data_IF_039921665409
#
_entry.id   IF_039921665409
#
_cell.length_a   1.000
_cell.length_b   1.000
_cell.length_c   1.000
_cell.angle_alpha   90.00
_cell.angle_beta   90.00
_cell.angle_gamma   90.00
#
_symmetry.space_group_name_H-M   'P 1'
#
loop_
_entity.id
_entity.type
_entity.pdbx_description
1 polymer ?
#
# COMPACT_ATOMS: atom_id res chain seq x y z
N UNK A 1 -16.30 -29.14 -48.31
CA UNK A 1 -16.56 -29.31 -47.17
C UNK A 1 -15.78 -30.11 -46.30
N UNK A 2 -15.49 -29.86 -44.78
CA UNK A 2 -14.27 -31.35 -44.43
C UNK A 2 -13.21 -30.20 -43.33
N UNK A 3 -13.60 -29.98 -42.10
CA UNK A 3 -12.70 -29.12 -41.48
C UNK A 3 -12.05 -29.49 -40.65
N UNK A 4 -11.19 -29.24 -40.13
CA UNK A 4 -9.70 -29.38 -39.07
C UNK A 4 -10.68 -29.13 -38.09
N UNK A 5 -10.15 -30.42 -37.07
CA UNK A 5 -10.64 -29.79 -35.40
C UNK A 5 -9.31 -30.44 -34.98
N UNK A 6 -8.32 -28.64 -34.24
CA UNK A 6 -7.99 -28.40 -33.51
C UNK A 6 -8.11 -28.63 -31.82
N UNK A 7 -7.90 -29.35 -30.87
CA UNK A 7 -8.24 -29.58 -29.31
C UNK A 7 -7.41 -28.40 -28.70
N UNK A 8 -6.91 -27.20 -28.31
CA UNK A 8 -6.54 -26.70 -27.56
C UNK A 8 -6.90 -27.02 -25.71
N UNK A 9 -5.92 -27.28 -24.98
CA UNK A 9 -6.25 -27.80 -23.63
C UNK A 9 -6.42 -26.68 -22.89
N UNK A 10 -6.91 -25.99 -22.21
CA UNK A 10 -6.65 -24.87 -21.16
C UNK A 10 -6.28 -25.99 -19.65
N UNK A 11 -5.46 -24.97 -19.52
CA UNK A 11 -5.51 -26.15 -17.82
C UNK A 11 -5.96 -25.49 -16.58
N UNK A 12 -6.81 -26.15 -16.04
CA UNK A 12 -6.94 -25.80 -14.68
C UNK A 12 -6.09 -26.34 -13.60
N UNK A 13 -6.42 -24.73 -12.77
CA UNK A 13 -5.90 -24.33 -11.73
C UNK A 13 -6.98 -23.82 -10.59
N UNK A 14 -7.67 -24.92 -10.53
CA UNK A 14 -8.86 -24.54 -9.08
C UNK A 14 -9.58 -25.96 -8.93
N UNK A 15 -8.90 -26.37 -7.84
CA UNK A 15 -9.55 -27.37 -6.92
C UNK A 15 -8.49 -28.53 -5.95
N UNK A 16 -8.26 -27.63 -5.18
CA UNK A 16 -7.80 -28.69 -3.45
C UNK A 16 -7.75 -27.68 -2.54
N UNK A 17 -8.89 -27.52 -1.36
CA UNK A 17 -8.71 -27.60 -0.36
C UNK A 17 -10.31 -27.07 0.14
N UNK A 18 -10.62 -27.99 0.66
CA UNK A 18 -12.09 -27.93 1.38
C UNK A 18 -12.37 -29.49 1.87
N UNK A 19 -12.05 -29.86 3.30
CA UNK A 19 -13.05 -30.85 4.58
C UNK A 19 -12.47 -30.77 5.68
N UNK A 20 -13.74 -30.55 6.23
CA UNK A 20 -13.75 -30.75 7.56
C UNK A 20 -12.95 -29.89 8.63
N UNK A 21 -14.09 -28.56 9.16
CA UNK A 21 -14.16 -28.71 10.28
C UNK A 21 -15.41 -28.18 11.09
N UNK A 22 -15.33 -29.50 11.86
CA UNK A 22 -16.73 -29.85 12.82
C UNK A 22 -16.26 -29.25 13.90
N UNK A 23 -17.47 -28.41 14.49
CA UNK A 23 -17.32 -27.66 15.87
C UNK A 23 -17.41 -28.80 16.90
N UNK A 24 -16.68 -28.27 18.30
CA UNK A 24 -17.17 -28.68 19.66
C UNK A 24 -15.61 -28.13 20.10
N UNK A 25 -15.99 -27.44 21.20
CA UNK A 25 -15.88 -27.19 22.66
C UNK A 25 -15.92 -25.55 23.29
N UNK A 26 -16.80 -25.75 24.35
CA UNK A 26 -17.01 -24.41 25.13
C UNK A 26 -15.48 -24.38 26.14
N UNK A 27 -14.71 -23.15 26.28
CA UNK A 27 -13.75 -22.56 26.94
C UNK A 27 -14.06 -21.50 27.95
N UNK A 28 -14.54 -21.56 29.12
CA UNK A 28 -14.49 -20.52 29.97
C UNK A 28 -13.46 -19.51 29.84
N UNK A 29 -13.67 -18.22 29.67
CA UNK A 29 -12.60 -17.37 29.89
C UNK A 29 -12.27 -16.84 30.75
N UNK A 30 -10.70 -17.21 31.25
CA UNK A 30 -9.71 -16.92 32.72
C UNK A 30 -9.46 -15.23 31.60
N UNK A 31 -9.27 -14.21 32.20
CA UNK A 31 -9.03 -12.61 32.45
C UNK A 31 -7.67 -12.07 32.72
N UNK A 32 -6.31 -13.04 32.98
CA UNK A 32 -5.41 -12.75 33.55
C UNK A 32 -3.79 -13.03 32.31
N UNK A 33 -4.08 -13.82 30.94
CA UNK A 33 -2.98 -13.10 30.41
C UNK A 33 -2.69 -12.16 29.19
N UNK A 34 -3.38 -11.26 30.14
CA UNK A 34 -2.32 -10.06 29.21
C UNK A 34 -1.19 -9.60 29.07
N UNK A 35 -0.41 -9.75 29.98
CA UNK A 35 1.02 -9.95 30.51
C UNK A 35 2.23 -10.41 29.73
N UNK A 36 2.07 -11.64 29.42
CA UNK A 36 2.89 -12.63 29.04
C UNK A 36 3.28 -12.49 27.44
N UNK A 37 3.04 -11.60 26.84
CA UNK A 37 3.48 -11.65 25.36
C UNK A 37 4.27 -11.01 24.83
N UNK A 38 5.50 -10.54 25.37
CA UNK A 38 6.40 -9.93 25.54
C UNK A 38 7.82 -11.01 24.52
N UNK A 39 7.63 -12.06 25.74
CA UNK A 39 8.88 -12.64 25.05
C UNK A 39 8.95 -13.90 24.04
N UNK A 40 7.40 -14.31 23.71
CA UNK A 40 7.08 -15.65 22.59
C UNK A 40 7.51 -14.75 21.19
N UNK A 41 6.68 -13.50 21.18
CA UNK A 41 7.64 -12.90 19.62
C UNK A 41 8.85 -12.32 19.12
N UNK A 42 9.79 -12.02 20.49
CA UNK A 42 11.24 -12.34 20.26
C UNK A 42 11.72 -13.69 19.86
N UNK A 43 11.51 -14.46 20.17
CA UNK A 43 12.00 -15.88 19.88
C UNK A 43 11.31 -16.26 18.57
N UNK A 44 9.69 -16.17 18.14
CA UNK A 44 10.15 -16.32 16.48
C UNK A 44 10.21 -15.40 16.74
N UNK A 45 11.47 -14.26 15.95
CA UNK A 45 12.01 -13.40 15.25
C UNK A 45 13.29 -13.77 14.81
N UNK A 46 14.04 -15.05 15.46
CA UNK A 46 15.30 -15.59 15.43
C UNK A 46 14.96 -16.61 14.69
N UNK A 47 14.02 -17.17 13.76
CA UNK A 47 14.17 -18.12 13.22
C UNK A 47 14.14 -17.99 11.45
N UNK A 48 14.25 -16.76 10.81
CA UNK A 48 14.28 -17.14 9.14
C UNK A 48 15.71 -16.85 8.82
N UNK A 49 16.48 -18.10 8.65
CA UNK A 49 17.96 -18.34 8.15
C UNK A 49 17.35 -17.54 6.16
N UNK A 50 17.64 -16.79 5.90
CA UNK A 50 17.85 -15.80 4.47
C UNK A 50 19.34 -17.18 3.73
N UNK A 51 19.22 -18.09 3.39
CA UNK A 51 20.05 -18.84 2.86
C UNK A 51 19.68 -19.78 1.88
N UNK A 52 18.95 -19.43 0.74
CA UNK A 52 18.74 -19.89 -0.84
C UNK A 52 19.76 -19.38 -1.29
N UNK A 53 21.44 -20.99 -1.34
CA UNK A 53 22.34 -20.62 -2.39
C UNK A 53 22.04 -21.82 -3.29
N UNK A 54 21.17 -21.15 -4.55
CA UNK A 54 21.02 -21.78 -5.68
C UNK A 54 22.62 -21.94 -6.03
N UNK A 55 22.45 -23.50 -6.30
CA UNK A 55 24.06 -24.08 -6.88
C UNK A 55 23.46 -24.21 -8.35
N UNK A 56 24.49 -23.86 -9.28
CA UNK A 56 24.43 -23.96 -10.61
C UNK A 56 25.23 -24.62 -11.14
N UNK A 57 24.93 -25.93 -11.72
CA UNK A 57 25.64 -27.44 -12.39
C UNK A 57 26.25 -26.55 -13.91
N UNK A 58 27.27 -26.88 -14.11
CA UNK A 58 28.77 -26.27 -15.06
C UNK A 58 28.52 -27.36 -16.58
N UNK A 59 27.33 -27.16 -16.70
CA UNK A 59 27.56 -27.81 -18.33
C UNK A 59 28.72 -27.59 -19.43
N UNK A 60 29.04 -28.49 -19.35
CA UNK A 60 30.97 -27.75 -20.50
C UNK A 60 30.65 -28.97 -22.04
N UNK A 61 29.77 -27.82 -23.02
CA UNK A 61 30.88 -28.55 -24.44
C UNK A 61 29.54 -27.99 -25.17
N UNK A 62 29.66 -27.11 -25.87
CA UNK A 62 29.11 -26.52 -26.96
C UNK A 62 29.69 -24.87 -27.42
N UNK A 63 30.53 -24.41 -28.42
CA UNK A 63 31.04 -23.42 -29.11
C UNK A 63 30.29 -22.67 -29.34
N UNK A 64 29.22 -22.31 -29.46
CA UNK A 64 28.57 -21.14 -29.86
C UNK A 64 29.03 -19.99 -29.41
N UNK A 65 29.00 -19.10 -30.97
CA UNK A 65 28.89 -18.13 -30.59
C UNK A 65 28.01 -16.93 -29.72
N UNK A 66 27.58 -16.75 -28.62
CA UNK A 66 27.40 -16.64 -27.59
C UNK A 66 27.80 -14.58 -27.32
N UNK A 67 26.80 -13.84 -28.00
CA UNK A 67 26.64 -12.06 -27.64
C UNK A 67 26.13 -12.08 -26.02
N UNK A 68 26.99 -12.32 -25.71
CA UNK A 68 26.80 -11.38 -23.98
C UNK A 68 26.37 -10.53 -24.14
N UNK A 69 24.64 -10.43 -24.28
CA UNK A 69 24.09 -8.77 -24.23
C UNK A 69 24.15 -8.73 -22.84
N UNK A 70 24.99 -7.36 -22.53
CA UNK A 70 25.21 -7.05 -20.70
C UNK A 70 23.82 -6.95 -20.65
N UNK A 71 23.44 -8.20 -19.51
CA UNK A 71 21.53 -8.08 -18.41
C UNK A 71 22.16 -6.35 -17.53
N UNK A 72 21.78 -5.75 -17.97
CA UNK A 72 22.06 -4.20 -17.18
C UNK A 72 20.67 -4.54 -16.39
N UNK A 73 21.03 -4.81 -15.20
CA UNK A 73 19.80 -4.59 -14.56
C UNK A 73 18.90 -3.04 -14.22
N UNK A 74 17.66 -3.41 -15.42
CA UNK A 74 17.00 -2.29 -15.58
C UNK A 74 16.60 -1.01 -14.58
N UNK A 75 17.25 -0.13 -14.64
CA UNK A 75 16.90 1.34 -13.63
C UNK A 75 17.73 1.21 -12.42
N UNK A 76 18.81 0.52 -12.19
CA UNK A 76 20.17 1.14 -11.54
C UNK A 76 20.50 2.37 -11.43
N UNK A 77 20.12 3.12 -12.17
CA UNK A 77 20.63 4.38 -12.11
C UNK A 77 19.66 5.06 -11.39
N UNK A 78 18.52 4.64 -10.73
CA UNK A 78 17.60 5.06 -10.10
C UNK A 78 18.29 5.47 -8.03
N UNK A 79 18.79 4.40 -8.01
CA UNK A 79 19.69 4.66 -6.92
C UNK A 79 20.78 5.56 -6.61
N UNK A 80 21.32 5.97 -7.36
CA UNK A 80 22.38 6.87 -8.11
C UNK A 80 22.01 8.30 -8.34
N UNK A 81 20.69 8.86 -8.37
CA UNK A 81 19.97 9.96 -8.20
C UNK A 81 20.48 10.58 -7.00
N UNK A 82 20.69 12.32 -6.83
CA UNK A 82 20.70 12.97 -5.64
C UNK A 82 19.40 12.52 -4.77
N UNK A 83 17.94 12.84 -5.44
CA UNK A 83 17.14 12.64 -4.65
C UNK A 83 16.95 11.33 -4.22
N UNK A 84 17.65 9.84 -4.76
CA UNK A 84 17.12 9.18 -3.32
C UNK A 84 18.17 8.81 -2.78
N UNK A 85 19.76 9.24 -2.51
CA UNK A 85 20.84 9.47 -2.19
C UNK A 85 19.89 10.72 -0.93
N UNK A 86 19.92 11.50 -1.31
CA UNK A 86 18.91 12.89 -0.14
C UNK A 86 18.04 11.92 1.07
N UNK A 87 17.21 11.16 -0.24
CA UNK A 87 15.95 10.16 0.78
C UNK A 87 16.59 9.63 2.09
N UNK A 88 17.96 8.85 1.42
CA UNK A 88 18.26 7.71 2.12
C UNK A 88 18.88 8.34 3.44
N UNK A 89 19.87 9.27 3.08
CA UNK A 89 20.40 10.41 4.23
C UNK A 89 19.20 10.90 5.29
N UNK A 90 18.57 11.12 4.67
CA UNK A 90 16.90 11.87 5.74
C UNK A 90 16.27 10.77 6.23
N UNK A 91 16.31 9.43 5.86
CA UNK A 91 15.67 8.13 6.92
C UNK A 91 16.74 8.24 7.66
N UNK A 92 17.94 7.83 7.59
CA UNK A 92 19.18 7.36 8.37
C UNK A 92 19.28 8.67 9.42
N UNK A 93 19.55 9.51 9.27
CA UNK A 93 19.84 11.19 9.75
C UNK A 93 18.51 10.94 10.76
N UNK A 94 17.11 9.83 10.97
CA UNK A 94 16.03 10.84 11.65
C UNK A 94 15.78 12.27 11.21
N UNK A 95 15.57 12.51 9.75
CA UNK A 95 14.94 14.28 9.71
C UNK A 95 14.10 14.08 10.03
N UNK A 96 13.41 15.29 10.77
CA UNK A 96 11.80 15.63 11.01
C UNK A 96 10.91 15.97 9.54
N UNK A 97 11.65 15.92 8.10
CA UNK A 97 11.69 16.08 7.28
C UNK A 97 11.05 14.99 6.86
N UNK A 98 11.35 13.96 6.69
CA UNK A 98 10.61 12.61 6.48
C UNK A 98 9.24 11.83 7.11
N UNK A 99 9.10 12.89 8.55
CA UNK A 99 7.27 12.50 9.03
C UNK A 99 6.67 12.32 8.23
N UNK A 100 6.85 12.60 7.61
CA UNK A 100 5.40 12.37 6.68
C UNK A 100 6.09 12.03 4.98
N UNK A 101 6.23 10.55 4.94
CA UNK A 101 7.35 10.51 3.55
C UNK A 101 6.08 10.10 2.74
N UNK A 102 6.09 10.80 1.31
CA UNK A 102 5.49 10.36 -0.17
C UNK A 102 6.84 9.82 -0.69
N UNK A 103 6.91 8.57 -1.05
CA UNK A 103 7.52 7.88 -1.87
C UNK A 103 7.78 8.55 -3.05
N UNK A 104 6.61 8.59 -3.86
CA UNK A 104 6.82 9.52 -5.23
C UNK A 104 7.27 10.50 -5.66
N UNK A 105 7.61 11.78 -4.26
CA UNK A 105 8.28 13.00 -4.31
C UNK A 105 9.82 12.57 -4.45
N UNK A 106 10.46 11.30 -4.39
CA UNK A 106 11.89 10.71 -4.20
C UNK A 106 12.35 9.73 -5.70
N UNK A 107 10.90 8.83 -6.00
CA UNK A 107 10.95 7.66 -6.97
C UNK A 107 9.80 7.91 -8.00
N UNK A 108 10.71 7.51 -8.91
CA UNK A 108 9.25 7.20 -10.09
C UNK A 108 8.35 5.79 -9.85
N UNK A 109 7.47 5.83 -10.52
CA UNK A 109 6.29 4.53 -10.25
C UNK A 109 6.74 3.33 -10.76
N UNK A 110 7.54 3.18 -11.74
CA UNK A 110 8.41 2.46 -12.10
C UNK A 110 9.66 1.67 -11.41
N UNK A 111 9.57 2.50 -9.87
CA UNK A 111 10.93 2.02 -9.12
C UNK A 111 10.70 0.47 -9.00
N UNK A 112 12.03 -0.21 -8.96
CA UNK A 112 12.45 -0.73 -8.84
C UNK A 112 12.35 -2.07 -7.35
N UNK A 113 11.98 -3.22 -7.06
CA UNK A 113 12.00 -4.07 -6.30
C UNK A 113 13.01 -3.51 -4.77
N UNK A 114 14.50 -3.65 -5.71
CA UNK A 114 15.91 -3.16 -4.90
C UNK A 114 15.66 -1.89 -4.72
N UNK A 115 15.32 -0.72 -5.10
CA UNK A 115 15.19 0.38 -4.65
C UNK A 115 14.11 0.44 -3.40
N UNK A 116 13.06 -0.20 -3.56
CA UNK A 116 11.95 -0.15 -2.37
C UNK A 116 12.78 -0.97 -1.16
N UNK A 117 13.15 -1.78 -1.65
CA UNK A 117 14.26 -2.77 -0.32
C UNK A 117 14.88 -1.81 0.70
N UNK A 118 15.76 -0.63 -0.55
CA UNK A 118 16.82 -0.21 0.15
C UNK A 118 16.23 1.24 0.67
N UNK A 119 14.88 1.58 0.71
CA UNK A 119 14.10 3.01 1.50
C UNK A 119 13.28 2.07 2.71
N UNK A 120 12.66 0.86 2.72
CA UNK A 120 12.65 -0.46 3.31
C UNK A 120 13.84 -0.74 4.34
N UNK A 121 15.13 -0.98 4.10
CA UNK A 121 16.01 -0.98 5.05
C UNK A 121 15.99 0.23 5.64
N UNK A 122 16.36 1.27 5.21
CA UNK A 122 16.73 2.77 5.65
C UNK A 122 15.52 3.21 6.78
N UNK A 123 14.26 2.87 6.66
CA UNK A 123 13.25 2.46 7.68
C UNK A 123 12.94 1.90 8.81
N UNK A 124 13.91 0.67 8.47
CA UNK A 124 14.27 -0.09 9.87
C UNK A 124 14.86 0.43 10.95
N UNK A 125 15.57 1.64 10.59
CA UNK A 125 16.51 2.52 11.75
C UNK A 125 15.60 3.64 11.68
N UNK A 126 14.84 3.96 11.02
CA UNK A 126 14.42 5.59 11.31
C UNK A 126 13.02 5.36 12.48
N UNK A 127 13.05 6.63 13.06
CA UNK A 127 12.39 6.97 14.36
C UNK A 127 11.80 8.14 14.38
N UNK A 128 11.95 9.11 13.17
CA UNK A 128 10.78 9.83 12.78
C UNK A 128 9.92 10.08 12.27
N UNK A 129 9.56 9.22 11.05
CA UNK A 129 8.60 8.87 10.06
C UNK A 129 7.56 8.31 10.95
N UNK A 130 6.21 8.78 10.24
CA UNK A 130 5.17 8.59 11.09
C UNK A 130 4.17 8.02 10.29
N UNK A 131 3.78 8.36 8.89
CA UNK A 131 2.89 8.48 8.35
C UNK A 131 3.72 8.24 6.53
N UNK A 132 3.37 7.18 5.96
CA UNK A 132 4.30 6.57 4.58
C UNK A 132 3.50 6.06 3.56
N UNK A 133 3.45 6.70 2.19
CA UNK A 133 2.85 6.72 1.10
C UNK A 133 3.69 5.94 0.54
N UNK A 134 3.05 4.80 0.53
CA UNK A 134 3.52 3.71 -0.79
C UNK A 134 2.98 3.60 -1.62
N UNK A 135 2.14 4.16 -2.44
CA UNK A 135 0.95 3.91 -3.49
C UNK A 135 1.28 4.35 -4.68
N UNK A 136 1.18 3.04 -5.81
CA UNK A 136 1.43 3.66 -7.29
C UNK A 136 2.95 2.61 -7.62
N UNK A 137 3.37 2.22 -6.74
CA UNK A 137 4.59 1.30 -6.50
C UNK A 137 4.50 -0.20 -7.30
N UNK A 138 3.98 -0.80 -8.65
CA UNK A 138 3.54 -1.78 -9.09
C UNK A 138 4.29 -2.87 -9.32
N UNK A 139 4.99 -2.35 -9.89
CA UNK A 139 6.55 -2.93 -10.10
C UNK A 139 7.91 -3.05 -8.97
N UNK A 140 7.63 -2.25 -7.75
CA UNK A 140 8.49 -2.10 -6.85
C UNK A 140 7.65 -2.67 -5.43
N UNK A 141 6.83 -2.79 -5.37
CA UNK A 141 5.87 -3.51 -4.39
C UNK A 141 5.18 -4.87 -4.35
N UNK A 142 6.09 -5.59 -4.75
CA UNK A 142 5.23 -7.46 -5.15
C UNK A 142 5.55 -7.46 -3.16
N UNK A 143 5.13 -9.23 -3.47
CA UNK A 143 5.20 -9.71 -2.20
C UNK A 143 6.19 -9.61 -1.11
N UNK A 144 7.49 -10.06 -1.53
CA UNK A 144 8.63 -9.85 -0.69
C UNK A 144 9.09 -8.22 -0.05
N UNK A 145 8.26 -7.61 -0.57
CA UNK A 145 8.71 -5.73 -0.28
C UNK A 145 7.45 -6.05 0.79
N UNK A 146 6.25 -6.17 0.18
CA UNK A 146 5.06 -5.88 1.29
C UNK A 146 5.37 -6.91 2.72
N UNK A 147 5.81 -8.09 2.48
CA UNK A 147 6.55 -9.10 4.29
C UNK A 147 7.26 -7.66 4.84
N UNK A 148 8.51 -7.69 3.98
CA UNK A 148 9.45 -6.87 4.71
C UNK A 148 8.63 -5.51 5.07
N UNK A 149 7.62 -5.15 4.53
CA UNK A 149 7.27 -3.72 5.09
C UNK A 149 6.78 -3.95 6.59
N UNK A 150 5.80 -5.11 6.74
CA UNK A 150 5.46 -5.64 7.59
C UNK A 150 6.48 -5.64 8.77
N UNK A 151 7.57 -6.62 8.40
CA UNK A 151 8.90 -6.80 9.18
C UNK A 151 9.16 -5.00 9.64
N UNK A 152 9.20 -3.85 9.12
CA UNK A 152 9.80 -2.54 9.36
C UNK A 152 8.74 -2.15 10.44
N UNK A 153 7.10 -2.45 10.03
CA UNK A 153 6.60 -1.80 10.81
C UNK A 153 5.93 -2.73 11.94
N UNK A 154 6.66 -4.14 12.55
CA UNK A 154 6.43 -4.67 13.76
C UNK A 154 7.58 -4.35 14.54
N UNK A 155 8.73 -3.53 14.05
CA UNK A 155 9.86 -3.08 14.94
C UNK A 155 9.36 -1.92 15.87
N UNK A 156 8.26 -1.61 16.20
CA UNK A 156 7.55 -0.57 16.99
C UNK A 156 7.93 0.47 16.60
N UNK A 157 8.26 0.89 15.44
CA UNK A 157 8.59 2.36 14.39
C UNK A 157 7.46 3.73 14.70
N UNK A 158 7.83 4.47 14.46
CA UNK A 158 7.10 5.86 14.83
C UNK A 158 5.89 5.81 13.58
N UNK A 159 5.97 4.57 12.39
CA UNK A 159 4.75 4.54 11.65
C UNK A 159 3.47 4.63 11.93
N UNK A 160 2.72 5.37 12.23
CA UNK A 160 0.71 4.99 12.63
C UNK A 160 0.21 5.12 10.86
N UNK A 161 0.51 5.42 10.35
CA UNK A 161 -0.62 5.74 9.23
C UNK A 161 0.70 5.21 7.93
N UNK A 162 -0.17 4.33 6.93
CA UNK A 162 0.44 4.02 5.63
C UNK A 162 -0.88 3.82 4.70
N UNK A 163 -0.82 4.61 3.76
CA UNK A 163 -0.79 4.27 2.00
C UNK A 163 -0.32 3.52 0.79
N UNK A 164 -0.90 2.03 0.77
CA UNK A 164 -1.08 1.61 0.04
C UNK A 164 -1.42 0.74 -1.67
N UNK A 165 -2.42 2.63 -1.64
CA UNK A 165 -3.23 2.31 -2.72
C UNK A 165 -2.29 1.89 -4.47
N UNK A 166 -3.68 1.55 -5.23
CA UNK A 166 -2.69 1.47 -6.60
C UNK A 166 -1.91 -0.13 -6.99
N UNK A 167 -1.38 -0.70 -5.52
CA UNK A 167 -0.20 -1.56 -5.69
C UNK A 167 -1.05 -3.05 -5.80
N UNK A 168 -0.82 -3.48 -7.20
CA UNK A 168 -2.05 -4.63 -7.94
C UNK A 168 -0.68 -6.06 -7.89
N UNK A 169 -0.27 -5.83 -7.69
CA UNK A 169 1.29 -7.23 -7.49
C UNK A 169 1.25 -7.99 -6.62
N UNK A 170 0.72 -7.80 -5.00
CA UNK A 170 0.78 -8.77 -4.17
C UNK A 170 -0.59 -9.68 -4.15
N UNK A 171 -0.28 -10.83 -4.13
CA UNK A 171 -1.81 -11.55 -4.08
C UNK A 171 -2.07 -11.68 -2.88
N UNK A 172 -4.05 -11.98 -3.21
CA UNK A 172 -4.86 -12.15 -1.82
C UNK A 172 -4.18 -12.70 -0.94
N UNK A 173 -3.24 -13.48 -0.57
CA UNK A 173 -3.10 -14.49 0.57
C UNK A 173 -1.63 -13.78 0.85
N UNK A 174 -0.95 -13.18 0.08
CA UNK A 174 0.28 -11.94 1.16
C UNK A 174 -0.86 -10.97 1.31
N UNK A 175 -1.64 -10.44 1.46
CA UNK A 175 -2.35 -9.40 1.54
C UNK A 175 -2.96 -9.89 3.11
N UNK A 176 -3.42 -11.11 3.36
CA UNK A 176 -4.13 -11.80 4.53
C UNK A 176 -2.50 -11.85 5.38
N UNK A 177 -1.92 -12.02 4.94
CA UNK A 177 0.00 -12.35 5.78
C UNK A 177 -0.03 -10.90 6.30
N UNK A 178 -0.29 -10.30 5.13
CA UNK A 178 0.14 -8.67 5.72
C UNK A 178 -0.82 -8.21 7.00
N UNK A 179 -2.40 -8.47 6.87
CA UNK A 179 -3.46 -8.62 7.95
C UNK A 179 -2.84 -8.66 9.11
N UNK A 180 -2.43 -10.44 8.78
CA UNK A 180 -2.23 -10.69 10.09
C UNK A 180 -0.59 -10.36 10.67
N UNK A 181 0.34 -9.91 9.90
CA UNK A 181 1.20 -9.23 10.73
C UNK A 181 1.12 -7.70 11.58
N UNK A 182 0.20 -7.19 10.81
CA UNK A 182 -0.29 -5.34 11.16
C UNK A 182 -0.84 -5.72 12.61
N UNK A 183 -1.52 -6.89 13.09
CA UNK A 183 -2.20 -6.54 14.38
C UNK A 183 -0.49 -6.71 15.67
N UNK A 184 0.32 -6.79 15.04
CA UNK A 184 1.64 -6.90 15.88
C UNK A 184 2.28 -4.92 16.07
N UNK A 185 1.69 -4.43 15.51
CA UNK A 185 2.15 -3.02 14.74
C UNK A 185 1.11 -1.90 15.77
N UNK A 186 1.73 -0.77 15.20
CA UNK A 186 0.92 0.85 15.74
C UNK A 186 0.72 1.24 14.46
N UNK A 187 0.09 0.26 13.33
CA UNK A 187 -0.55 0.87 12.66
C UNK A 187 -1.92 1.78 12.85
N UNK A 188 -2.33 2.63 12.69
CA UNK A 188 -4.13 2.99 13.34
C UNK A 188 -5.05 3.56 12.01
N UNK A 189 -4.01 4.10 11.01
CA UNK A 189 -4.52 4.54 9.61
C UNK A 189 -3.69 3.67 8.37
N UNK A 190 -4.69 3.42 7.27
CA UNK A 190 -4.10 2.48 6.36
C UNK A 190 -4.97 2.54 5.16
N UNK A 191 -4.69 2.43 4.05
CA UNK A 191 -5.56 2.73 2.72
C UNK A 191 -5.12 1.50 2.11
N UNK A 192 -5.82 1.07 1.39
CA UNK A 192 -5.41 -0.27 0.54
C UNK A 192 -6.60 0.31 -0.79
N UNK A 193 -6.18 -0.33 -2.23
CA UNK A 193 -7.36 0.37 -2.87
C UNK A 193 -8.39 -0.96 -2.62
N UNK A 194 -9.87 -0.95 -3.49
CA UNK A 194 -10.72 -1.60 -2.60
C UNK A 194 -10.86 -2.75 -4.07
N UNK A 195 -9.86 -2.23 -5.21
CA UNK A 195 -9.58 -3.14 -6.19
C UNK A 195 -8.93 -4.63 -5.91
N UNK A 196 -7.78 -3.90 -4.82
CA UNK A 196 -6.61 -4.61 -4.29
C UNK A 196 -6.92 -6.13 -3.43
N UNK A 197 -8.06 -6.07 -3.05
CA UNK A 197 -8.19 -6.93 -1.87
C UNK A 197 -10.18 -7.11 -1.95
N UNK A 198 -10.22 -8.86 -1.37
CA UNK A 198 -11.96 -9.15 -0.96
C UNK A 198 -12.47 -7.79 0.41
N UNK A 199 -13.63 -8.12 0.41
CA UNK A 199 -14.42 -6.95 0.73
C UNK A 199 -14.46 -7.65 2.44
N UNK A 200 -14.13 -8.97 2.92
CA UNK A 200 -14.24 -9.77 3.86
C UNK A 200 -12.90 -8.98 4.17
N UNK A 201 -11.74 -9.19 3.34
CA UNK A 201 -10.05 -8.88 3.87
C UNK A 201 -10.07 -7.03 4.17
N UNK A 202 -11.11 -6.28 3.26
CA UNK A 202 -11.69 -5.06 4.22
C UNK A 202 -11.68 -5.05 5.34
N UNK A 203 -12.74 -5.65 5.29
CA UNK A 203 -13.55 -6.08 6.79
C UNK A 203 -12.45 -6.23 8.49
N UNK A 204 -11.51 -7.10 7.95
CA UNK A 204 -10.13 -7.97 8.47
C UNK A 204 -9.20 -6.80 8.75
N UNK A 205 -9.06 -5.78 8.35
CA UNK A 205 -8.32 -4.64 8.37
C UNK A 205 -8.85 -3.92 9.01
N UNK A 206 -10.17 -3.28 8.72
CA UNK A 206 -10.94 -2.18 9.67
C UNK A 206 -10.50 -2.66 11.20
N UNK A 207 -10.83 -3.89 11.46
CA UNK A 207 -11.21 -4.61 13.50
C UNK A 207 -9.92 -4.58 14.00
N UNK A 208 -8.17 -4.86 12.73
CA UNK A 208 -7.25 -5.06 13.34
C UNK A 208 -6.53 -3.64 13.83
N UNK A 209 -7.12 -2.91 12.69
CA UNK A 209 -6.92 -0.98 13.05
C UNK A 209 -7.71 -0.39 13.91
N UNK A 210 -8.66 -0.99 14.18
CA UNK A 210 -9.57 -0.21 15.59
C UNK A 210 -9.01 -0.83 17.01
N UNK A 211 -8.34 -1.81 17.02
CA UNK A 211 -7.34 -2.22 18.22
C UNK A 211 -6.20 -1.47 18.12
N UNK A 212 -5.84 -1.56 17.00
CA UNK A 212 -4.41 -0.64 17.11
C UNK A 212 -4.29 0.41 17.59
N UNK A 213 -5.89 1.04 17.28
CA UNK A 213 -6.45 2.58 17.89
C UNK A 213 -6.26 2.49 19.22
N UNK A 214 -6.04 1.49 20.01
CA UNK A 214 -6.37 1.32 21.34
C UNK A 214 -4.96 1.38 22.19
N UNK A 215 -4.03 1.12 21.01
CA UNK A 215 -2.50 1.21 21.81
C UNK A 215 -1.75 2.51 21.86
N UNK A 216 -2.31 3.53 21.05
CA UNK A 216 -1.71 4.99 21.33
C UNK A 216 -2.07 5.76 20.74
N UNK A 217 -2.55 7.51 21.09
CA UNK A 217 -2.93 8.31 21.02
C UNK A 217 -2.37 8.96 19.76
N UNK A 218 -1.20 9.00 19.17
CA UNK A 218 -0.52 9.83 18.37
C UNK A 218 -1.20 10.53 17.24
N UNK A 219 -2.07 9.83 16.90
CA UNK A 219 -3.00 9.74 14.85
C UNK A 219 -4.24 11.43 16.27
N UNK A 220 -4.74 10.97 17.15
CA UNK A 220 -5.17 12.05 17.81
C UNK A 220 -4.69 13.15 18.93
N UNK A 221 -3.49 13.23 19.07
CA UNK A 221 -2.49 14.27 19.96
C UNK A 221 -2.74 15.34 19.43
N UNK A 222 -2.79 16.77 20.17
CA UNK A 222 -2.27 18.35 19.36
C UNK A 222 -0.53 18.61 19.59
N UNK A 223 0.05 17.33 19.85
CA UNK A 223 1.68 17.76 19.93
C UNK A 223 1.81 17.28 18.45
N UNK A 224 1.36 16.21 17.56
CA UNK A 224 1.51 15.77 16.24
C UNK A 224 0.40 16.59 15.70
N UNK A 225 -0.09 17.65 15.73
CA UNK A 225 -0.56 18.04 14.53
C UNK A 225 -0.69 18.32 13.21
N UNK A 226 1.04 18.86 13.04
CA UNK A 226 1.89 19.24 11.79
C UNK A 226 1.69 17.75 11.24
N UNK A 227 1.81 16.36 11.91
CA UNK A 227 2.13 15.28 10.59
C UNK A 227 0.17 14.60 10.22
N UNK A 228 -0.60 15.25 11.35
CA UNK A 228 -1.70 14.50 11.18
C UNK A 228 -2.69 15.66 9.99
N UNK A 229 -2.36 16.74 9.92
CA UNK A 229 -2.68 17.52 8.94
C UNK A 229 -2.40 17.37 7.57
N UNK A 230 -0.88 16.48 7.49
CA UNK A 230 -0.30 16.32 6.06
C UNK A 230 -0.70 14.57 5.68
N UNK A 231 -1.42 13.89 6.71
CA UNK A 231 -1.88 12.63 6.94
C UNK A 231 -3.24 12.97 5.79
N UNK A 232 -3.35 13.20 4.58
CA UNK A 232 -4.95 12.60 3.54
C UNK A 232 -4.95 11.15 3.23
N UNK A 233 -5.80 11.20 2.55
CA UNK A 233 -5.87 9.87 1.86
C UNK A 233 -5.47 8.19 2.20
N UNK A 234 -6.30 8.48 3.50
CA UNK A 234 -6.18 7.43 4.11
C UNK A 234 -7.93 6.84 4.61
N UNK A 235 -7.73 5.51 4.90
CA UNK A 235 -8.98 5.05 5.66
C UNK A 235 -9.79 5.89 6.77
N UNK A 236 -10.84 6.33 7.12
CA UNK A 236 -10.93 7.15 8.74
C UNK A 236 -9.91 7.71 8.83
N UNK A 237 -9.68 9.54 7.90
CA UNK A 237 -8.52 10.27 7.76
C UNK A 237 -8.60 11.02 9.20
N UNK A 238 -7.07 11.06 9.97
CA UNK A 238 -7.24 11.71 11.64
C UNK A 238 -7.38 12.55 11.14
N UNK A 239 -7.83 13.60 10.43
CA UNK A 239 -8.02 15.07 10.20
C UNK A 239 -9.37 15.34 10.97
N UNK A 240 -10.01 14.39 10.49
CA UNK A 240 -11.49 14.01 11.00
C UNK A 240 -11.82 13.78 12.19
N UNK A 241 -11.29 13.09 12.71
CA UNK A 241 -11.43 12.20 13.78
C UNK A 241 -12.02 13.49 15.39
N UNK A 242 -13.34 12.63 15.50
CA UNK A 242 -14.38 14.12 17.05
C UNK A 242 -13.19 14.52 17.82
N UNK A 243 -12.33 13.16 18.26
CA UNK A 243 -11.55 13.63 19.72
C UNK A 243 -10.57 13.96 19.65
N UNK A 244 -10.10 14.47 18.26
CA UNK A 244 -8.93 15.70 17.80
C UNK A 244 -9.53 17.03 17.58
N UNK A 245 -10.53 16.83 17.09
CA UNK A 245 -11.61 18.25 16.65
C UNK A 245 -12.06 18.66 18.28
N UNK A 246 -12.05 17.79 19.02
CA UNK A 246 -12.45 18.38 20.71
C UNK A 246 -11.30 18.89 21.22
N UNK A 247 -10.23 17.86 21.45
CA UNK A 247 -8.56 18.16 22.18
C UNK A 247 -8.39 19.92 21.17
N UNK A 248 -8.86 20.24 19.89
CA UNK A 248 -8.27 21.03 19.38
C UNK A 248 -9.28 22.38 19.92
N UNK A 249 -10.53 22.35 20.14
CA UNK A 249 -11.41 23.14 20.45
C UNK A 249 -10.91 23.43 21.95
N UNK A 250 -10.84 22.45 22.94
CA UNK A 250 -10.02 22.77 24.41
C UNK A 250 -9.11 23.66 24.27
N UNK A 251 -7.88 23.42 23.07
CA UNK A 251 -7.10 24.30 23.04
C UNK A 251 -6.78 25.58 22.87
N UNK A 252 -8.17 25.81 22.49
CA UNK A 252 -8.52 26.96 21.52
C UNK A 252 -8.06 27.20 20.16
N UNK A 253 -7.53 25.89 19.84
CA UNK A 253 -6.59 26.09 18.34
C UNK A 253 -7.80 26.00 17.39
N UNK A 254 -7.97 26.75 16.93
CA UNK A 254 -8.48 26.88 15.79
C UNK A 254 -8.22 26.23 14.43
N UNK A 255 -9.32 25.28 14.36
CA UNK A 255 -8.87 24.31 12.85
C UNK A 255 -8.19 25.05 11.43
N UNK A 256 -6.64 24.72 11.22
CA UNK A 256 -6.34 25.18 10.25
C UNK A 256 -7.41 24.99 8.92
N UNK A 257 -8.28 23.51 9.00
CA UNK A 257 -9.16 23.45 7.90
C UNK A 257 -9.95 24.65 7.81
N UNK A 258 -10.68 25.15 8.90
CA UNK A 258 -11.33 26.56 8.91
C UNK A 258 -10.61 27.58 8.46
N UNK A 259 -9.29 27.87 8.34
CA UNK A 259 -8.68 29.00 7.97
C UNK A 259 -7.91 28.47 6.54
N UNK A 260 -7.54 27.68 5.92
CA UNK A 260 -7.92 27.43 4.36
C UNK A 260 -9.17 27.23 3.93
N UNK A 261 -10.41 27.56 4.07
CA UNK A 261 -11.12 27.10 3.61
C UNK A 261 -11.75 28.97 3.91
N UNK A 262 -11.27 29.35 4.84
CA UNK A 262 -10.61 31.11 4.56
C UNK A 262 -9.89 31.72 4.14
N UNK A 263 -8.81 31.09 3.71
CA UNK A 263 -7.98 31.77 3.31
C UNK A 263 -8.95 32.15 1.57
N UNK A 264 -8.84 33.24 0.72
CA UNK A 264 -9.62 33.57 -0.16
C UNK A 264 -8.61 32.59 -0.98
N UNK A 265 -9.70 31.53 -2.12
CA UNK A 265 -9.21 30.97 -3.13
C UNK A 265 -8.62 32.28 -4.08
N UNK A 266 -7.20 31.99 -4.32
CA UNK A 266 -6.82 33.10 -4.95
C UNK A 266 -6.85 32.74 -6.23
N UNK A 267 -7.70 33.30 -6.46
CA UNK A 267 -8.26 33.54 -8.10
C UNK A 267 -6.76 33.65 -9.06
N UNK A 268 -6.47 32.55 -9.74
CA UNK A 268 -5.64 32.79 -10.69
C UNK A 268 -5.72 33.58 -10.92
N UNK A 269 -5.14 34.94 -11.27
CA UNK A 269 -5.12 36.03 -12.36
C UNK A 269 -5.43 35.43 -13.99
N UNK A 270 -6.42 35.89 -14.92
CA UNK A 270 -6.20 35.85 -15.73
C UNK A 270 -5.13 36.36 -16.29
N UNK A 271 -3.83 35.65 -16.56
CA UNK A 271 -2.54 35.63 -17.17
C UNK A 271 -2.63 34.76 -17.67
N UNK A 272 -2.43 35.59 -18.93
CA UNK A 272 -1.83 34.45 -20.62
C UNK A 272 -2.38 33.30 -21.37
N UNK A 273 -3.59 33.80 -21.97
CA UNK A 273 -3.60 32.61 -23.03
C UNK A 273 -1.98 32.09 -23.43
N UNK A 274 -2.43 30.67 -23.72
CA UNK A 274 -1.83 29.62 -24.23
C UNK A 274 -1.76 30.46 -25.55
N UNK A 275 -0.31 30.72 -26.50
CA UNK A 275 -0.46 30.29 -27.82
C UNK A 275 -0.98 29.33 -28.48
N UNK A 276 -2.15 29.74 -29.75
CA UNK A 276 -2.29 28.55 -30.29
C UNK A 276 -1.60 28.13 -31.13
N UNK A 277 -0.51 27.49 -30.84
CA UNK A 277 0.26 26.57 -32.10
C UNK A 277 -1.10 25.77 -33.03
N UNK A 278 -1.46 26.23 -33.94
CA UNK A 278 -2.39 25.44 -34.77
C UNK A 278 -1.76 23.65 -35.32
N UNK A 279 -3.09 23.36 -34.80
CA UNK A 279 -2.84 21.43 -35.57
C UNK A 279 -4.26 21.51 -36.14
N UNK A 280 -3.61 21.48 -37.22
CA UNK A 280 -4.52 21.43 -38.21
C UNK A 280 -6.01 19.83 -37.75
N UNK A 281 -6.64 20.07 -37.54
CA UNK A 281 -8.09 19.05 -37.13
C UNK A 281 -8.34 18.28 -39.01
N UNK A 282 -7.65 16.87 -38.64
CA UNK A 282 -8.62 15.99 -39.83
C UNK A 282 -10.16 15.32 -39.64
N UNK A 283 -10.73 16.12 -39.70
CA UNK A 283 -12.29 15.68 -40.19
C UNK A 283 -12.31 14.25 -40.16
N UNK A 284 -12.19 13.52 -39.42
CA UNK A 284 -12.87 11.98 -39.71
C UNK A 284 -14.37 11.07 -39.19
N UNK A 285 -15.00 11.85 -39.70
CA UNK A 285 -16.24 11.20 -40.34
C UNK A 285 -17.07 10.39 -38.83
N UNK A 286 -18.19 11.44 -38.68
CA UNK A 286 -19.71 10.82 -38.58
C UNK A 286 -19.74 9.50 -38.79
N UNK A 287 -19.94 8.54 -38.28
CA UNK A 287 -20.46 7.47 -38.81
C UNK A 287 -21.77 7.01 -37.35
N UNK A 288 -23.14 7.45 -38.31
CA UNK A 288 -24.28 7.24 -37.07
C UNK A 288 -24.71 6.09 -36.87
N UNK A 289 -24.57 5.52 -35.90
CA UNK A 289 -25.44 4.30 -35.46
C UNK A 289 -26.55 4.52 -34.69
N UNK A 290 -27.82 4.18 -34.90
CA UNK A 290 -29.37 4.37 -34.46
C UNK A 290 -29.23 3.03 -34.39
N UNK A 291 -29.93 2.43 -33.35
CA UNK A 291 -30.53 1.22 -33.23
C UNK A 291 -30.65 0.96 -31.44
N UNK A 292 -32.27 0.62 -30.70
CA UNK A 292 -32.65 -0.10 -30.23
C UNK A 292 -32.32 0.13 -29.25
N UNK A 293 -34.35 0.80 -28.57
CA UNK A 293 -35.00 0.33 -27.54
C UNK A 293 -35.10 -0.98 -27.16
N UNK A 294 -34.62 -1.79 -25.80
CA UNK A 294 -35.68 -2.05 -25.44
C UNK A 294 -35.69 -2.03 -23.83
N UNK A 295 -36.73 -2.39 -23.32
CA UNK A 295 -37.18 -1.74 -22.01
C UNK A 295 -38.24 -2.91 -21.42
N UNK A 296 -37.03 -3.54 -20.78
CA UNK A 296 -37.59 -4.83 -19.49
C UNK A 296 -37.77 -4.68 -18.19
N UNK A 297 -39.35 -3.96 -18.16
CA UNK A 297 -39.66 -3.99 -16.60
C UNK A 297 -40.41 -5.20 -15.96
N UNK A 298 -39.17 -5.66 -15.57
CA UNK A 298 -39.39 -7.05 -14.39
C UNK A 298 -39.93 -6.56 -12.68
N UNK A 299 -41.18 -6.39 -12.78
CA UNK A 299 -41.62 -6.56 -11.48
C UNK A 299 -41.91 -8.25 -11.06
N UNK A 300 -40.87 -8.38 -9.65
CA UNK A 300 -40.94 -9.03 -8.74
C UNK A 300 -41.50 -8.98 -7.74
N UNK A 301 -42.19 -9.00 -7.35
CA UNK A 301 -43.13 -8.87 -5.33
C UNK A 301 -42.24 -10.27 -4.33
N UNK A 302 -42.45 -10.43 -3.70
CA UNK A 302 -42.46 -11.76 -2.43
C UNK A 302 -41.01 -11.43 -1.69
N UNK A 303 -41.14 -10.80 -0.67
CA UNK A 303 -42.02 -11.32 0.99
C UNK A 303 -40.70 -12.34 1.77
N UNK A 304 -40.63 -12.08 2.88
CA UNK A 304 -39.60 -12.33 4.10
C UNK A 304 -38.33 -11.69 4.48
#
# INVERSE_FOLDING_TARGET
GGADQARGGTGDCAAACAEDCTSSDDTSSSSDDADNWGEETKRQLKRFPLKHRIKLEKDQGASDHWVRRSVREPCQGQRETPRFKELIQQLRANSNRVAVLKLKDYLPSDATPKTIDAVLGALEENRSCQVLYLQNFNRGLGEPQLERLAQVLRRGLSVWSVNLGENWRPCAAAWERFAEALRYTHVTHLYISEKAISAGLKTKFRDIIRENRKKHDRHKSVDNLDVIERCTNCWWNPSNGRELQEALRRHGVRSSAAQRRAAPRVCSAPGEAPEEDGEEEEDEGQEEREGGEEREEGRGEEAW
#
